data_IF_517451966668
#
_entry.id   IF_517451966668
#
_cell.length_a   1.000
_cell.length_b   1.000
_cell.length_c   1.000
_cell.angle_alpha   90.00
_cell.angle_beta   90.00
_cell.angle_gamma   90.00
#
_symmetry.space_group_name_H-M   'P 1'
#
loop_
_entity.id
_entity.type
_entity.pdbx_description
1 polymer ?
#
# COMPACT_ATOMS: atom_id res chain seq x y z
N UNK A 1 -13.55 -28.72 4.49
CA UNK A 1 -12.51 -29.03 3.37
C UNK A 1 -11.58 -28.09 3.25
N UNK A 2 -10.70 -27.70 3.85
CA UNK A 2 -9.46 -26.95 3.41
C UNK A 2 -8.39 -27.03 3.13
N UNK A 3 -8.83 -27.20 1.26
CA UNK A 3 -7.82 -27.75 0.76
C UNK A 3 -6.45 -27.39 0.70
N UNK A 4 -5.29 -28.02 1.59
CA UNK A 4 -3.65 -27.68 1.02
C UNK A 4 -2.91 -28.22 0.03
N UNK A 5 -3.82 -28.64 -1.02
CA UNK A 5 -3.20 -29.04 -2.24
C UNK A 5 -3.43 -28.49 -2.96
N UNK A 6 -2.04 -27.29 -3.59
CA UNK A 6 -2.32 -26.37 -4.70
C UNK A 6 -2.38 -27.04 -6.23
N UNK A 7 -2.25 -28.32 -6.61
CA UNK A 7 -2.64 -29.01 -7.45
C UNK A 7 -4.30 -28.93 -7.66
N UNK A 8 -4.90 -29.37 -6.37
CA UNK A 8 -6.51 -29.38 -6.64
C UNK A 8 -7.32 -27.85 -7.11
N UNK A 9 -6.17 -26.87 -6.59
CA UNK A 9 -6.83 -25.62 -6.69
C UNK A 9 -6.51 -25.06 -8.29
N UNK A 10 -5.51 -25.47 -8.73
CA UNK A 10 -4.99 -25.08 -9.95
C UNK A 10 -6.07 -25.57 -10.87
N UNK A 11 -6.74 -27.36 -10.67
CA UNK A 11 -7.26 -27.62 -12.11
C UNK A 11 -9.20 -27.20 -11.41
N UNK A 12 -9.25 -26.63 -10.24
CA UNK A 12 -11.00 -26.19 -10.15
C UNK A 12 -10.97 -25.15 -9.25
N UNK A 13 -10.47 -24.31 -9.50
CA UNK A 13 -10.56 -22.92 -8.99
C UNK A 13 -11.33 -22.04 -10.30
N UNK A 14 -12.02 -21.61 -10.25
CA UNK A 14 -12.81 -20.14 -11.33
C UNK A 14 -12.45 -19.16 -11.15
N UNK A 15 -12.77 -19.02 -9.55
CA UNK A 15 -12.92 -17.76 -8.69
C UNK A 15 -11.94 -17.74 -7.76
N UNK A 16 -11.06 -16.94 -7.30
CA UNK A 16 -10.54 -16.19 -5.77
C UNK A 16 -11.37 -14.95 -5.45
N UNK A 17 -11.39 -15.38 -4.30
CA UNK A 17 -11.70 -13.76 -3.50
C UNK A 17 -11.02 -13.84 -2.09
N UNK A 18 -10.08 -12.60 -2.43
CA UNK A 18 -9.22 -12.30 -1.49
C UNK A 18 -9.85 -11.22 -0.20
N UNK A 19 -9.96 -11.20 1.17
CA UNK A 19 -10.20 -10.15 2.21
C UNK A 19 -8.71 -9.70 2.27
N UNK A 20 -8.40 -8.06 2.33
CA UNK A 20 -7.43 -7.25 2.66
C UNK A 20 -7.48 -6.05 3.12
N UNK A 21 -7.84 -6.19 4.11
CA UNK A 21 -8.08 -4.89 4.80
C UNK A 21 -9.42 -4.66 4.66
N UNK A 22 -10.47 -4.54 5.20
CA UNK A 22 -11.80 -5.03 5.37
C UNK A 22 -12.43 -4.88 3.89
N UNK A 23 -11.69 -4.94 2.60
CA UNK A 23 -11.95 -5.16 1.50
C UNK A 23 -11.79 -6.45 0.54
N UNK A 24 -12.78 -6.69 -0.36
CA UNK A 24 -12.52 -7.74 -0.79
C UNK A 24 -12.37 -7.61 -2.04
N UNK A 25 -11.26 -8.25 -2.68
CA UNK A 25 -11.24 -8.33 -4.22
C UNK A 25 -11.06 -10.04 -5.12
N UNK A 26 -11.74 -9.58 -5.95
CA UNK A 26 -12.25 -10.87 -6.17
C UNK A 26 -11.60 -11.08 -8.02
N UNK A 27 -10.91 -12.15 -8.12
CA UNK A 27 -10.26 -12.82 -9.04
C UNK A 27 -10.94 -13.56 -9.86
N UNK A 28 -11.54 -13.08 -11.16
CA UNK A 28 -12.61 -14.20 -11.59
C UNK A 28 -11.51 -14.48 -12.92
N UNK A 29 -11.74 -15.97 -13.22
CA UNK A 29 -11.27 -16.58 -14.16
C UNK A 29 -9.75 -16.79 -14.27
N UNK A 30 -9.05 -17.16 -12.67
CA UNK A 30 -7.83 -16.84 -12.59
C UNK A 30 -7.20 -17.96 -11.95
N UNK A 31 -5.83 -18.50 -12.99
CA UNK A 31 -5.49 -19.73 -12.52
C UNK A 31 -4.80 -19.27 -10.62
N UNK A 32 -4.63 -20.13 -9.59
CA UNK A 32 -3.94 -20.00 -8.38
C UNK A 32 -3.03 -19.62 -8.68
N UNK A 33 -1.71 -19.68 -9.50
CA UNK A 33 -0.66 -19.62 -10.11
C UNK A 33 -0.44 -18.10 -10.45
N UNK A 34 -1.36 -17.17 -11.44
CA UNK A 34 -1.39 -15.81 -11.64
C UNK A 34 -1.81 -15.01 -10.41
N UNK A 35 -2.92 -15.27 -9.58
CA UNK A 35 -3.24 -15.05 -8.78
C UNK A 35 -2.20 -14.66 -7.45
N UNK A 36 -1.53 -15.22 -7.47
CA UNK A 36 0.09 -14.77 -6.40
C UNK A 36 0.93 -14.01 -7.04
N UNK A 37 0.80 -13.95 -8.34
CA UNK A 37 2.40 -13.20 -9.33
C UNK A 37 1.30 -12.00 -9.18
N UNK A 38 0.24 -11.69 -9.63
CA UNK A 38 -0.69 -10.22 -9.72
C UNK A 38 -0.77 -9.88 -7.81
N UNK A 39 -0.54 -10.37 -7.18
CA UNK A 39 -0.71 -10.00 -5.23
C UNK A 39 0.77 -9.57 -5.03
N UNK A 40 1.89 -9.97 -5.54
CA UNK A 40 3.14 -9.55 -5.59
C UNK A 40 3.35 -8.45 -6.43
N UNK A 41 2.79 -8.53 -7.70
CA UNK A 41 2.86 -7.18 -8.36
C UNK A 41 2.24 -5.92 -7.92
N UNK A 42 0.90 -6.55 -6.81
CA UNK A 42 0.28 -5.06 -6.41
C UNK A 42 0.84 -4.51 -4.75
N UNK A 43 1.51 -5.59 -4.21
CA UNK A 43 2.44 -5.55 -2.64
C UNK A 43 3.13 -4.09 -3.08
N UNK A 44 4.26 -4.87 -4.39
CA UNK A 44 5.46 -4.19 -4.86
C UNK A 44 4.94 -2.82 -4.96
N UNK A 45 4.10 -2.50 -6.14
CA UNK A 45 3.41 -1.55 -6.97
C UNK A 45 2.85 -0.12 -5.81
N UNK A 46 2.27 -1.45 -4.64
CA UNK A 46 1.87 -0.51 -3.21
C UNK A 46 3.17 0.41 -2.38
N UNK A 47 3.92 -0.60 -2.05
CA UNK A 47 5.03 -0.68 -1.69
C UNK A 47 6.05 0.84 -2.10
N UNK A 48 6.05 0.68 -3.22
CA UNK A 48 7.01 1.84 -4.27
C UNK A 48 6.32 3.45 -4.57
N UNK A 49 4.71 3.32 -4.42
CA UNK A 49 4.07 4.45 -4.29
C UNK A 49 3.83 4.94 -2.46
N UNK A 50 3.91 3.91 -1.76
CA UNK A 50 4.03 4.15 -0.05
C UNK A 50 5.49 4.73 -0.50
N UNK A 51 7.05 4.52 -0.56
CA UNK A 51 7.89 5.30 -0.66
C UNK A 51 8.47 6.25 -1.41
N UNK A 52 7.86 6.44 -2.33
CA UNK A 52 7.48 7.72 -3.19
C UNK A 52 6.65 8.94 -2.51
N UNK A 53 5.90 8.55 -2.08
CA UNK A 53 5.30 9.73 -1.23
C UNK A 53 5.53 9.86 0.43
N UNK A 54 6.59 8.97 0.99
CA UNK A 54 7.21 9.64 2.27
C UNK A 54 8.60 10.41 1.54
N UNK A 55 9.27 9.86 0.66
CA UNK A 55 9.93 10.61 -0.29
C UNK A 55 9.60 12.03 -0.26
N UNK A 56 8.44 12.70 -0.91
CA UNK A 56 7.65 13.78 -1.35
C UNK A 56 7.34 14.70 0.09
N UNK A 57 7.06 13.70 1.17
CA UNK A 57 6.77 14.19 2.04
C UNK A 57 8.10 15.25 2.84
N UNK A 58 8.99 14.23 3.13
CA UNK A 58 10.34 14.43 3.43
C UNK A 58 10.83 15.52 2.79
N UNK A 59 10.79 15.83 1.49
CA UNK A 59 10.81 17.27 0.19
C UNK A 59 10.05 17.99 1.00
N UNK A 60 8.94 17.96 1.13
CA UNK A 60 8.21 19.21 1.47
C UNK A 60 8.39 19.54 2.96
N UNK A 61 8.61 18.89 3.68
CA UNK A 61 8.65 19.20 5.36
C UNK A 61 10.33 19.64 5.02
N UNK A 62 11.33 19.42 4.64
CA UNK A 62 12.67 20.29 4.65
C UNK A 62 12.52 21.70 3.74
N UNK A 63 11.77 21.89 2.93
CA UNK A 63 11.59 22.65 2.39
C UNK A 63 11.04 23.69 3.13
N UNK A 64 10.05 23.33 3.87
CA UNK A 64 9.32 24.11 5.12
C UNK A 64 10.16 24.97 6.41
N UNK A 65 11.04 23.69 6.32
CA UNK A 65 12.17 23.84 7.32
C UNK A 65 13.07 24.83 7.27
N UNK A 66 13.49 24.82 6.09
CA UNK A 66 14.55 25.86 5.60
C UNK A 66 14.18 27.27 5.21
N UNK A 67 12.84 27.16 4.71
CA UNK A 67 12.50 28.22 3.75
C UNK A 67 10.92 29.26 4.89
N UNK A 68 11.11 28.58 5.94
CA UNK A 68 9.47 29.52 6.89
C UNK A 68 9.39 30.22 7.64
N UNK A 69 10.28 30.33 7.79
CA UNK A 69 11.24 31.71 8.61
C UNK A 69 11.61 33.21 7.47
N UNK A 70 11.30 32.93 6.18
CA UNK A 70 12.49 33.34 5.46
C UNK A 70 10.94 34.79 4.92
N UNK A 71 10.95 35.89 4.80
CA UNK A 71 9.77 36.78 4.56
C UNK A 71 9.29 36.45 3.17
N UNK A 72 10.44 36.30 2.35
CA UNK A 72 10.17 36.09 1.24
C UNK A 72 9.52 34.77 0.16
N UNK A 73 9.70 33.63 0.97
CA UNK A 73 9.44 32.67 0.83
C UNK A 73 8.38 32.02 1.66
N UNK A 74 7.45 32.52 2.74
CA UNK A 74 6.81 32.43 3.79
C UNK A 74 5.25 31.73 2.89
N UNK A 75 5.18 33.08 2.12
CA UNK A 75 3.73 32.29 1.21
C UNK A 75 3.98 30.76 0.89
N UNK A 76 5.42 30.47 -0.05
CA UNK A 76 5.52 29.28 -0.99
C UNK A 76 5.53 28.26 0.08
N UNK A 77 6.10 28.05 1.68
CA UNK A 77 6.32 27.51 2.43
C UNK A 77 5.15 26.85 3.25
N UNK A 78 4.60 28.18 3.30
CA UNK A 78 3.14 27.73 3.61
C UNK A 78 2.16 26.84 3.05
N UNK A 79 2.14 27.05 1.62
CA UNK A 79 1.55 25.98 0.58
C UNK A 79 1.84 25.08 0.65
N UNK A 80 3.16 24.31 0.98
CA UNK A 80 3.88 22.95 1.06
C UNK A 80 2.92 22.43 2.63
N UNK A 81 3.38 23.39 3.13
CA UNK A 81 2.72 22.73 4.47
C UNK A 81 1.29 22.33 4.42
N UNK A 82 0.47 23.02 3.89
CA UNK A 82 -1.01 22.76 3.41
C UNK A 82 -0.93 21.36 2.56
N UNK A 83 0.31 21.42 1.37
CA UNK A 83 0.19 19.94 0.79
C UNK A 83 0.68 18.66 1.87
N UNK A 84 1.08 19.22 2.66
CA UNK A 84 2.06 18.12 3.60
C UNK A 84 0.91 17.51 4.34
N UNK A 85 -0.08 18.44 5.27
CA UNK A 85 -1.55 17.99 5.79
C UNK A 85 -2.29 17.25 5.20
N UNK A 86 -2.69 17.65 3.40
CA UNK A 86 -3.42 17.28 3.21
C UNK A 86 -3.25 15.28 2.49
N UNK A 87 -1.97 15.74 2.43
CA UNK A 87 -1.10 14.48 2.19
C UNK A 87 -1.49 13.50 3.51
N UNK A 88 -1.33 13.74 4.59
CA UNK A 88 -1.92 12.67 6.12
C UNK A 88 -2.94 12.27 5.54
N UNK A 89 -3.74 13.91 5.62
CA UNK A 89 -5.29 13.47 5.98
C UNK A 89 -5.77 12.45 4.80
N UNK A 90 -5.57 12.24 3.38
CA UNK A 90 -6.17 11.31 2.69
C UNK A 90 -4.89 9.79 2.55
N UNK A 91 -4.34 9.93 3.57
CA UNK A 91 -3.76 8.34 4.69
C UNK A 91 -2.59 7.82 3.43
N UNK A 92 -2.30 9.20 2.80
CA UNK A 92 -1.45 8.58 1.50
C UNK A 92 0.58 8.35 2.22
N UNK A 93 0.46 8.13 3.48
CA UNK A 93 1.72 8.26 4.57
C UNK A 93 1.32 6.91 5.47
N UNK A 94 0.08 6.07 4.95
CA UNK A 94 0.17 5.39 5.73
C UNK A 94 0.36 3.94 4.75
N UNK A 95 0.87 2.91 6.03
CA UNK A 95 1.77 1.61 5.20
C UNK A 95 0.29 0.99 4.48
N UNK A 96 0.73 0.56 2.90
CA UNK A 96 -0.28 0.09 2.63
C UNK A 96 -0.89 -1.23 3.02
N UNK A 97 -2.40 -1.64 2.99
CA UNK A 97 -2.95 -2.60 3.59
C UNK A 97 -2.46 -4.39 3.34
N UNK A 98 -1.59 -4.02 2.15
CA UNK A 98 -0.96 -5.27 1.26
C UNK A 98 -0.04 -5.95 2.19
N UNK A 99 -0.28 -6.71 3.12
CA UNK A 99 0.63 -7.61 3.90
C UNK A 99 2.18 -7.09 4.62
N UNK A 100 2.05 -6.11 5.09
CA UNK A 100 3.20 -6.16 6.46
C UNK A 100 3.07 -7.57 7.12
N UNK A 101 2.77 -8.74 6.68
CA UNK A 101 2.53 -9.73 7.65
C UNK A 101 4.42 -10.80 7.77
N UNK A 102 5.13 -9.42 7.83
CA UNK A 102 6.13 -10.14 9.09
C UNK A 102 5.99 -9.94 10.33
N UNK A 103 4.64 -11.41 11.13
CA UNK A 103 4.41 -11.63 12.12
C UNK A 103 3.51 -11.76 12.61
N UNK A 104 2.42 -12.78 12.76
CA UNK A 104 1.51 -12.95 13.42
C UNK A 104 0.20 -13.06 12.98
N UNK A 105 0.51 -14.79 12.64
CA UNK A 105 -0.33 -15.86 13.00
C UNK A 105 -0.64 -16.95 11.94
N UNK A 106 1.06 -17.95 12.37
CA UNK A 106 0.87 -19.26 12.62
C UNK A 106 -0.52 -19.24 13.36
N UNK A 107 -1.73 -20.02 13.28
CA UNK A 107 -2.37 -21.26 14.13
C UNK A 107 -1.50 -22.24 13.80
N UNK A 108 -0.97 -23.00 14.04
CA UNK A 108 -1.03 -24.27 14.68
C UNK A 108 -2.57 -24.95 14.82
N UNK A 109 -2.54 -25.57 14.01
CA UNK A 109 -3.48 -27.31 13.92
C UNK A 109 -4.37 -27.49 12.72
#
# INVERSE_FOLDING_TARGET
>A
LVSHDVSLLDAGVNSIAEIVGNTIVEYRSCSYKKYLEEKEFRAMSAQAEYERNLEEAARLQAFVDKFGASATKAKSAQSRVKMLEKMKREGKLDPPPVAMQAGGRDPEL
#
